data_IF_406602624705
#
_entry.id   IF_406602624705
#
_cell.length_a   1.000
_cell.length_b   1.000
_cell.length_c   1.000
_cell.angle_alpha   90.00
_cell.angle_beta   90.00
_cell.angle_gamma   90.00
#
_symmetry.space_group_name_H-M   'P 1'
#
loop_
_entity.id
_entity.type
_entity.pdbx_description
1 polymer ?
#
# COMPACT_ATOMS: atom_id res chain seq x y z
N UNK A 1 14.60 -10.17 -1.37
CA UNK A 1 13.42 -10.44 -0.20
C UNK A 1 11.65 -11.10 -1.16
N UNK A 2 11.09 -11.18 -0.20
CA UNK A 2 10.14 -12.08 -1.19
C UNK A 2 8.66 -10.90 -0.85
N UNK A 3 7.77 -10.96 -1.81
CA UNK A 3 7.06 -10.20 -2.30
C UNK A 3 5.70 -11.22 -2.63
N UNK A 4 4.64 -11.02 -1.56
CA UNK A 4 3.44 -11.84 -1.84
C UNK A 4 2.42 -10.35 -1.59
N UNK A 5 1.82 -10.82 -2.68
CA UNK A 5 0.32 -9.70 -3.18
C UNK A 5 -1.17 -10.58 -2.80
N UNK A 6 -1.62 -10.39 -2.30
CA UNK A 6 -3.53 -10.52 -1.77
C UNK A 6 -4.47 -9.77 -2.10
N UNK A 7 -5.27 -10.33 -2.57
CA UNK A 7 -6.51 -9.43 -2.78
C UNK A 7 -7.37 -9.64 -1.74
N UNK A 8 -7.92 -8.84 -1.46
CA UNK A 8 -8.60 -8.25 -0.50
C UNK A 8 -10.34 -7.83 -0.71
N UNK A 9 -11.72 -8.25 -0.17
CA UNK A 9 -12.59 -7.87 -0.50
C UNK A 9 -13.32 -7.30 0.88
N UNK A 10 -13.62 -6.22 1.12
CA UNK A 10 -14.18 -5.45 2.41
C UNK A 10 -15.70 -5.13 1.83
N UNK A 11 -16.62 -5.98 2.47
CA UNK A 11 -18.02 -5.18 2.25
C UNK A 11 -17.80 -4.05 3.00
N UNK A 12 -18.65 -2.98 2.29
CA UNK A 12 -19.44 -1.65 2.77
C UNK A 12 -20.32 -1.54 3.61
N UNK A 13 -19.79 -0.58 4.92
CA UNK A 13 -21.08 -0.91 6.02
C UNK A 13 -22.50 -0.47 5.47
N UNK A 14 -22.56 0.75 4.47
CA UNK A 14 -23.61 1.47 3.60
C UNK A 14 -22.85 1.20 2.44
N UNK A 15 -23.65 1.70 1.57
CA UNK A 15 -23.22 1.68 -0.10
C UNK A 15 -22.85 3.38 0.35
N UNK A 16 -21.19 3.26 -0.62
CA UNK A 16 -20.92 4.86 -0.80
C UNK A 16 -20.95 5.07 -2.04
N UNK A 17 -21.61 6.31 -1.97
CA UNK A 17 -21.92 6.87 -3.23
C UNK A 17 -20.98 7.80 -3.59
N UNK A 18 -20.47 8.24 -4.67
CA UNK A 18 -19.78 9.79 -5.43
C UNK A 18 -20.55 10.23 -6.34
N UNK A 19 -20.57 11.20 -7.36
CA UNK A 19 -20.75 11.81 -8.35
C UNK A 19 -20.92 10.61 -9.49
N UNK A 20 -19.43 9.84 -9.32
CA UNK A 20 -19.26 9.19 -10.39
C UNK A 20 -19.64 7.36 -10.43
N UNK A 21 -20.08 7.22 -9.32
CA UNK A 21 -21.28 5.78 -8.82
C UNK A 21 -21.12 5.62 -7.57
N UNK A 22 -21.93 4.61 -7.75
CA UNK A 22 -22.08 3.80 -6.21
C UNK A 22 -20.89 2.64 -5.92
N UNK A 23 -20.73 2.60 -4.45
CA UNK A 23 -19.72 0.86 -4.39
C UNK A 23 -20.32 0.45 -3.00
N UNK A 24 -21.07 -1.16 -3.06
CA UNK A 24 -20.96 -1.77 -1.84
C UNK A 24 -19.78 -2.54 -1.44
N UNK A 25 -18.45 -2.60 -2.07
CA UNK A 25 -17.72 -2.97 -1.71
C UNK A 25 -16.13 -2.43 -1.71
N UNK A 26 -15.23 -2.70 -1.35
CA UNK A 26 -13.44 -1.88 -1.34
C UNK A 26 -12.89 -3.57 -1.98
N UNK A 27 -12.42 -3.36 -2.66
CA UNK A 27 -11.33 -4.41 -3.40
C UNK A 27 -9.59 -3.62 -3.16
N UNK A 28 -9.00 -4.61 -2.72
CA UNK A 28 -7.86 -3.74 -2.13
C UNK A 28 -6.61 -4.60 -2.68
N UNK A 29 -5.61 -4.41 -2.80
CA UNK A 29 -4.21 -4.85 -2.67
C UNK A 29 -3.37 -4.80 -1.77
N UNK A 30 -3.39 -5.99 -1.02
CA UNK A 30 -2.25 -5.95 -0.06
C UNK A 30 -0.83 -6.47 -0.38
N UNK A 31 0.78 -5.96 -0.04
CA UNK A 31 1.53 -6.48 -0.26
C UNK A 31 2.13 -6.71 0.63
N UNK A 32 3.09 -7.94 0.90
CA UNK A 32 4.14 -8.45 1.91
C UNK A 32 5.08 -8.61 1.59
N UNK A 33 6.42 -7.70 2.25
CA UNK A 33 7.56 -8.06 1.85
C UNK A 33 8.18 -8.24 3.46
N UNK A 34 8.71 -9.68 2.53
CA UNK A 34 9.43 -10.20 3.61
C UNK A 34 11.15 -10.69 3.61
N UNK A 35 11.97 -10.04 4.22
CA UNK A 35 13.51 -10.14 4.36
C UNK A 35 14.08 -10.63 5.72
N UNK A 36 14.70 -11.48 5.90
CA UNK A 36 15.44 -11.84 7.44
C UNK A 36 14.56 -12.34 8.50
N UNK A 37 13.60 -13.09 8.24
CA UNK A 37 12.41 -13.68 8.92
C UNK A 37 11.52 -12.16 9.71
N UNK A 38 11.63 -10.88 9.41
CA UNK A 38 10.78 -9.85 9.04
C UNK A 38 9.60 -9.66 7.77
N UNK A 39 8.90 -8.97 8.34
CA UNK A 39 7.28 -9.04 7.22
C UNK A 39 6.71 -7.49 7.28
N UNK A 40 7.18 -6.14 6.33
CA UNK A 40 6.18 -5.32 5.88
C UNK A 40 5.08 -5.53 5.38
N UNK A 41 4.36 -4.69 5.85
CA UNK A 41 2.72 -4.83 4.86
C UNK A 41 2.15 -3.54 4.33
N UNK A 42 2.07 -3.12 3.13
CA UNK A 42 0.84 -1.93 2.49
C UNK A 42 -0.08 -2.69 2.00
N UNK A 43 -1.07 -1.54 1.76
CA UNK A 43 -2.18 -2.06 1.02
C UNK A 43 -2.29 -0.44 0.24
N UNK A 44 -3.29 -1.19 -1.15
CA UNK A 44 -3.22 0.11 -1.86
C UNK A 44 -5.14 -0.69 -2.60
N UNK A 45 -5.67 0.47 -3.26
CA UNK A 45 -6.98 0.47 -4.00
C UNK A 45 -7.20 0.91 -5.40
N UNK A 46 -6.87 0.38 -6.15
CA UNK A 46 -6.94 0.12 -7.31
C UNK A 46 -7.88 1.40 -7.92
N UNK A 47 -8.03 2.43 -8.55
CA UNK A 47 -8.75 3.28 -9.12
C UNK A 47 -8.76 3.10 -10.65
N UNK A 48 -10.26 2.78 -11.30
CA UNK A 48 -10.30 2.29 -12.41
C UNK A 48 -10.78 3.79 -13.35
N UNK A 49 -10.81 5.04 -12.22
CA UNK A 49 -10.44 6.78 -12.73
C UNK A 49 -9.22 6.91 -13.46
N UNK A 50 -8.58 6.73 -12.45
CA UNK A 50 -6.88 6.52 -13.29
C UNK A 50 -6.60 5.22 -14.01
N UNK A 51 -7.16 4.48 -14.62
CA UNK A 51 -6.68 3.14 -15.35
C UNK A 51 -6.31 1.68 -15.02
N UNK A 52 -6.40 2.50 -13.16
CA UNK A 52 -5.97 0.94 -12.17
C UNK A 52 -6.94 -0.08 -12.15
N UNK A 53 -6.67 -1.39 -12.55
CA UNK A 53 -7.31 -3.00 -12.11
C UNK A 53 -6.48 -3.40 -11.47
N UNK A 54 -7.06 -4.26 -10.53
CA UNK A 54 -6.35 -5.28 -9.53
C UNK A 54 -5.46 -6.08 -10.12
N UNK A 55 -5.75 -6.48 -11.50
CA UNK A 55 -4.99 -7.42 -12.21
C UNK A 55 -3.78 -6.60 -13.00
N UNK A 56 -3.80 -5.21 -13.59
CA UNK A 56 -2.92 -4.08 -13.61
C UNK A 56 -1.97 -3.84 -12.77
N UNK A 57 -2.39 -3.44 -11.52
CA UNK A 57 -1.38 -3.46 -10.21
C UNK A 57 -0.64 -4.84 -9.87
N UNK A 58 -1.61 -5.35 -9.75
CA UNK A 58 -0.76 -6.86 -9.19
C UNK A 58 0.37 -6.97 -10.50
N UNK A 59 -0.06 -7.22 -11.38
CA UNK A 59 1.06 -7.67 -12.90
C UNK A 59 2.17 -6.51 -12.34
N UNK A 60 2.10 -5.07 -12.26
CA UNK A 60 3.27 -4.39 -11.98
C UNK A 60 4.20 -4.41 -10.95
N UNK A 61 3.54 -4.73 -9.24
CA UNK A 61 3.99 -5.82 -8.37
C UNK A 61 4.90 -6.22 -8.51
N UNK A 62 4.32 -7.93 -9.43
CA UNK A 62 5.23 -8.73 -9.47
C UNK A 62 6.27 -8.55 -10.38
N UNK A 63 6.68 -7.51 -11.56
CA UNK A 63 7.22 -7.29 -12.59
C UNK A 63 8.94 -6.34 -11.55
N UNK A 64 9.04 -6.17 -10.73
CA UNK A 64 9.82 -5.52 -9.69
C UNK A 64 11.03 -6.65 -9.21
N UNK A 65 12.20 -6.09 -9.26
CA UNK A 65 13.75 -7.38 -9.16
C UNK A 65 13.38 -7.90 -8.02
N UNK A 66 13.98 -9.07 -7.58
CA UNK A 66 14.32 -9.68 -6.59
C UNK A 66 14.58 -8.65 -5.41
N UNK A 67 15.32 -7.68 -5.44
CA UNK A 67 16.32 -6.80 -4.87
C UNK A 67 16.35 -5.41 -5.06
N UNK A 68 15.46 -4.78 -3.82
CA UNK A 68 15.78 -3.32 -4.23
C UNK A 68 15.41 -2.54 -3.23
N UNK A 69 15.60 -1.15 -2.63
CA UNK A 69 15.22 -0.01 -1.61
C UNK A 69 14.31 0.80 -2.08
N UNK A 70 13.59 1.15 -0.68
CA UNK A 70 12.85 2.61 -0.81
C UNK A 70 13.07 3.77 -1.87
N UNK A 71 14.27 3.83 -1.54
CA UNK A 71 14.99 4.88 -2.77
C UNK A 71 14.84 4.16 -4.66
N UNK A 72 15.10 2.73 -4.42
CA UNK A 72 15.33 2.58 -5.78
C UNK A 72 13.60 2.40 -6.56
N UNK A 73 13.04 1.98 -5.53
CA UNK A 73 10.96 1.70 -6.09
C UNK A 73 10.91 2.90 -6.60
N UNK A 74 11.07 4.10 -6.28
CA UNK A 74 10.65 5.73 -7.17
C UNK A 74 10.59 5.58 -8.68
N UNK A 75 11.99 4.51 -8.88
CA UNK A 75 12.25 4.44 -10.01
C UNK A 75 11.76 3.30 -10.75
N UNK A 76 11.60 2.01 -10.20
CA UNK A 76 11.37 1.12 -10.32
C UNK A 76 9.53 1.31 -11.30
N UNK A 77 8.95 1.94 -10.32
CA UNK A 77 7.33 1.90 -10.07
C UNK A 77 6.86 4.04 -10.56
N UNK A 78 6.06 4.05 -11.43
CA UNK A 78 5.42 5.12 -11.33
C UNK A 78 4.43 5.36 -9.97
N UNK A 79 3.80 6.30 -10.25
CA UNK A 79 3.16 6.88 -8.74
C UNK A 79 1.42 6.25 -9.38
N UNK A 80 1.39 5.33 -8.43
CA UNK A 80 0.24 4.54 -8.98
C UNK A 80 0.43 3.75 -7.59
N UNK A 81 -1.14 2.85 -7.37
CA UNK A 81 -1.28 1.66 -6.41
C UNK A 81 -0.46 0.81 -6.24
N UNK A 82 0.46 0.85 -7.27
CA UNK A 82 1.42 -0.36 -6.96
C UNK A 82 2.64 0.16 -6.54
N UNK A 83 2.81 1.40 -6.23
CA UNK A 83 4.24 1.92 -6.06
C UNK A 83 3.61 2.33 -4.38
N UNK A 84 1.98 2.67 -4.05
CA UNK A 84 1.79 2.95 -3.05
C UNK A 84 1.93 1.80 -1.89
N UNK A 85 1.26 0.25 -2.27
CA UNK A 85 1.74 -0.87 -1.16
C UNK A 85 3.37 -0.48 -1.31
N UNK A 86 3.50 -0.87 -2.44
CA UNK A 86 5.15 -1.70 -1.92
C UNK A 86 5.70 -0.48 -1.25
N UNK A 87 5.85 0.53 -1.18
CA UNK A 87 6.50 1.44 -0.60
C UNK A 87 5.89 1.42 0.81
N UNK A 88 4.98 1.94 1.53
CA UNK A 88 4.10 1.50 2.82
C UNK A 88 4.69 0.13 3.01
N UNK A 89 4.77 -1.18 2.55
CA UNK A 89 5.28 -2.41 2.97
C UNK A 89 7.02 -2.03 2.82
N UNK A 90 7.51 -1.67 2.11
CA UNK A 90 9.25 -1.09 2.63
C UNK A 90 9.24 -0.37 4.14
N UNK A 91 7.99 0.23 3.71
CA UNK A 91 8.55 1.28 5.47
C UNK A 91 8.24 0.56 6.77
N UNK A 92 7.12 -0.22 6.78
CA UNK A 92 6.77 -0.87 7.87
C UNK A 92 8.27 -1.88 8.52
N UNK A 93 8.67 -2.91 6.89
CA UNK A 93 9.77 -3.69 7.01
C UNK A 93 10.88 -3.01 7.66
N UNK A 94 11.36 -1.50 7.11
CA UNK A 94 12.16 -0.96 7.59
C UNK A 94 12.42 -0.45 9.50
N UNK A 95 11.32 -0.19 9.48
CA UNK A 95 10.85 0.46 10.63
C UNK A 95 11.09 -0.81 11.76
N UNK A 96 10.27 -1.78 11.09
CA UNK A 96 10.42 -3.48 12.14
C UNK A 96 11.84 -3.51 12.30
N UNK A 97 12.26 -3.99 11.08
CA UNK A 97 14.25 -4.16 11.20
C UNK A 97 14.80 -2.93 12.08
N UNK A 98 14.66 -1.25 12.41
CA UNK A 98 14.86 -0.83 13.20
C UNK A 98 14.69 -0.96 14.37
N UNK A 99 13.29 -1.51 14.89
CA UNK A 99 13.03 -1.30 16.31
C UNK A 99 12.47 -0.52 16.93
N UNK A 100 12.39 0.41 15.14
CA UNK A 100 11.27 2.25 15.54
C UNK A 100 10.33 2.01 14.98
N UNK A 101 9.60 3.17 15.37
CA UNK A 101 8.19 3.67 14.22
C UNK A 101 7.99 4.34 13.04
N UNK A 102 7.74 3.90 12.07
CA UNK A 102 7.79 4.92 10.99
C UNK A 102 7.60 6.05 11.01
N UNK A 103 7.51 7.11 11.85
CA UNK A 103 7.62 8.58 12.15
C UNK A 103 8.98 9.01 13.34
N UNK A 104 9.47 8.07 13.30
CA UNK A 104 10.62 8.26 14.39
C UNK A 104 11.36 7.62 12.71
N UNK A 105 11.71 7.18 12.08
CA UNK A 105 12.69 7.02 10.96
C UNK A 105 12.09 7.47 9.90
N UNK A 106 10.88 8.55 9.31
CA UNK A 106 10.74 9.94 8.65
C UNK A 106 11.45 11.00 9.43
N UNK A 107 11.58 10.98 10.87
CA UNK A 107 12.29 12.52 11.95
C UNK A 107 11.54 13.00 11.94
N UNK A 108 10.04 12.98 11.59
CA UNK A 108 8.82 13.36 11.73
C UNK A 108 8.20 13.42 13.51
N UNK A 109 7.59 14.42 14.29
CA UNK A 109 7.12 14.43 15.83
C UNK A 109 5.71 12.89 15.55
N UNK A 110 5.78 12.30 17.00
CA UNK A 110 4.83 11.58 16.54
C UNK A 110 3.52 11.90 16.45
N UNK A 111 2.92 11.02 15.61
CA UNK A 111 1.50 11.64 15.30
C UNK A 111 0.76 11.78 16.39
N UNK A 112 -0.68 12.26 16.14
CA UNK A 112 -1.52 13.00 17.19
C UNK A 112 -3.01 12.48 16.54
N UNK A 113 -3.68 12.31 17.16
CA UNK A 113 -5.31 12.31 17.07
C UNK A 113 -6.09 13.05 16.38
N UNK A 114 -6.13 13.49 14.94
CA UNK A 114 -7.30 14.35 14.32
C UNK A 114 -8.29 13.97 14.30
N UNK A 115 -9.64 14.80 14.31
CA UNK A 115 -10.87 15.01 14.26
C UNK A 115 -10.42 14.93 12.45
N UNK A 116 -11.64 14.03 12.18
CA UNK A 116 -12.06 13.64 10.83
C UNK A 116 -13.46 14.23 10.35
N UNK A 117 -13.79 14.51 9.16
CA UNK A 117 -15.29 14.95 8.92
C UNK A 117 -15.27 13.76 8.41
N UNK A 118 -16.88 13.06 8.50
CA UNK A 118 -18.24 12.39 7.81
C UNK A 118 -18.94 12.70 7.53
N UNK A 119 -19.45 13.54 6.14
CA UNK A 119 -20.68 13.66 5.90
C UNK A 119 -21.46 12.87 4.78
#
# INVERSE_FOLDING_TARGET
MLIDVTRDVFKLAQVFTISRGSRTEAQVLTVSVSEAGLTGRGECVPYARYGETLESVEAEIRKLPATFDRAALQALLPAGAARNAVDCALWDLEAKRAGKRVWELAGLPAPRPEITAYT
#
